data_IF_767914632198
#
_entry.id   IF_767914632198
#
_cell.length_a   1.000
_cell.length_b   1.000
_cell.length_c   1.000
_cell.angle_alpha   90.00
_cell.angle_beta   90.00
_cell.angle_gamma   90.00
#
_symmetry.space_group_name_H-M   'P 1'
#
loop_
_entity.id
_entity.type
_entity.pdbx_description
1 polymer ?
#
# COMPACT_ATOMS: atom_id res chain seq x y z
N UNK A 1 16.61 -5.46 -15.93
CA UNK A 1 15.95 -4.34 -14.92
C UNK A 1 16.17 -5.16 -13.69
N UNK A 2 16.23 -3.62 -12.85
CA UNK A 2 16.60 -3.88 -11.50
C UNK A 2 15.31 -4.56 -10.70
N UNK A 3 16.03 -5.58 -9.59
CA UNK A 3 14.95 -6.24 -8.82
C UNK A 3 15.19 -5.56 -7.91
N UNK A 4 13.64 -6.02 -7.71
CA UNK A 4 12.84 -5.19 -6.58
C UNK A 4 13.78 -5.41 -5.05
N UNK A 5 13.83 -4.22 -4.66
CA UNK A 5 14.63 -3.93 -3.27
C UNK A 5 13.63 -5.42 -1.87
N UNK A 6 14.30 -5.18 -1.18
CA UNK A 6 13.36 -5.97 -0.38
C UNK A 6 12.33 -5.05 1.07
N UNK A 7 12.77 -3.39 0.66
CA UNK A 7 12.27 -2.65 1.08
C UNK A 7 10.66 -2.51 0.22
N UNK A 8 11.04 -2.74 -1.29
CA UNK A 8 9.90 -2.60 -1.85
C UNK A 8 8.96 -3.74 -2.12
N UNK A 9 9.20 -4.96 -1.84
CA UNK A 9 8.69 -6.47 -1.30
C UNK A 9 8.02 -6.44 -0.06
N UNK A 10 8.57 -5.50 0.97
CA UNK A 10 8.07 -5.45 2.66
C UNK A 10 7.00 -4.26 2.19
N UNK A 11 7.07 -3.17 1.27
CA UNK A 11 5.80 -2.27 1.35
C UNK A 11 4.95 -2.83 0.21
N UNK A 12 4.79 -3.37 -0.60
CA UNK A 12 3.73 -4.18 -0.79
C UNK A 12 2.99 -5.13 -0.25
N UNK A 13 4.03 -5.96 0.30
CA UNK A 13 2.67 -7.07 1.56
C UNK A 13 2.36 -6.48 2.22
N UNK A 14 2.84 -5.32 2.51
CA UNK A 14 2.40 -4.48 4.12
C UNK A 14 0.92 -3.72 3.04
N UNK A 15 0.98 -3.31 2.21
CA UNK A 15 -0.47 -2.66 1.58
C UNK A 15 -1.18 -3.57 1.50
N UNK A 16 -0.82 -4.74 0.76
CA UNK A 16 -2.01 -6.04 0.57
C UNK A 16 -2.66 -6.49 1.85
N UNK A 17 -1.72 -6.75 2.56
CA UNK A 17 -2.08 -6.94 3.81
C UNK A 17 -2.93 -6.43 4.53
N UNK A 18 -3.42 -4.76 4.79
CA UNK A 18 -3.46 -4.25 5.50
C UNK A 18 -4.98 -3.67 4.88
N UNK A 19 -5.16 -3.48 3.37
CA UNK A 19 -5.73 -3.29 2.38
C UNK A 19 -7.37 -4.69 2.69
N UNK A 20 -6.20 -5.92 2.65
CA UNK A 20 -7.21 -7.26 3.05
C UNK A 20 -8.18 -7.21 4.33
N UNK A 21 -7.17 -6.88 5.52
CA UNK A 21 -7.12 -6.84 7.14
C UNK A 21 -8.40 -5.59 7.11
N UNK A 22 -8.37 -4.52 6.45
CA UNK A 22 -9.77 -3.56 6.64
C UNK A 22 -10.99 -3.65 5.77
N UNK A 23 -11.08 -4.33 4.48
CA UNK A 23 -11.91 -5.05 4.12
C UNK A 23 -12.33 -5.54 2.94
N UNK A 24 -11.68 -6.54 3.73
CA UNK A 24 -11.62 -7.73 2.67
C UNK A 24 -10.85 -8.17 1.45
N UNK A 25 -11.18 -9.41 0.92
CA UNK A 25 -10.80 -10.13 -0.47
C UNK A 25 -11.14 -8.80 -1.53
N UNK A 26 -12.30 -8.81 -1.58
CA UNK A 26 -12.99 -8.59 -2.67
C UNK A 26 -12.94 -7.00 -2.98
N UNK A 27 -13.37 -6.66 -1.79
CA UNK A 27 -13.29 -5.05 -1.54
C UNK A 27 -11.64 -4.26 -2.14
N UNK A 28 -11.06 -5.55 -1.33
CA UNK A 28 -9.29 -4.79 -1.84
C UNK A 28 -9.20 -4.86 -3.67
N UNK A 29 -9.57 -6.25 -4.03
CA UNK A 29 -9.45 -6.20 -5.64
C UNK A 29 -10.36 -5.11 -6.22
N UNK A 30 -11.34 -4.53 -5.81
CA UNK A 30 -11.99 -3.57 -5.97
C UNK A 30 -11.08 -2.26 -5.62
N UNK A 31 -10.41 -2.05 -4.88
CA UNK A 31 -9.35 -0.60 -4.82
C UNK A 31 -8.03 -0.94 -5.89
N UNK A 32 -7.67 -2.00 -5.96
CA UNK A 32 -6.84 -2.07 -7.02
C UNK A 32 -7.55 -1.85 -8.42
N UNK A 33 -8.71 -2.69 -8.47
CA UNK A 33 -8.91 -2.34 -9.88
C UNK A 33 -9.39 -0.80 -10.09
N UNK A 34 -9.44 0.06 -9.67
CA UNK A 34 -10.25 1.44 -9.31
C UNK A 34 -8.58 1.94 -10.00
N UNK A 35 -7.59 1.60 -8.33
CA UNK A 35 -6.21 2.26 -9.18
C UNK A 35 -5.76 2.09 -10.06
N UNK A 36 -5.79 1.03 -10.82
CA UNK A 36 -5.40 0.59 -12.19
C UNK A 36 -5.89 1.17 -13.17
N UNK A 37 -7.27 1.20 -13.46
CA UNK A 37 -7.84 2.15 -14.32
C UNK A 37 -7.73 3.57 -14.78
N UNK A 38 -8.22 4.09 -13.41
CA UNK A 38 -7.50 5.42 -13.31
C UNK A 38 -6.16 6.39 -13.13
N UNK A 39 -5.51 5.73 -12.51
CA UNK A 39 -4.44 5.91 -12.31
C UNK A 39 -3.65 5.22 -13.03
N UNK A 40 -3.54 4.10 -13.68
CA UNK A 40 -2.48 3.49 -14.26
C UNK A 40 -1.69 2.96 -13.57
N UNK A 41 -2.19 2.43 -12.41
CA UNK A 41 -1.43 1.91 -11.26
C UNK A 41 -1.43 0.66 -11.04
N UNK A 42 -0.90 -0.26 -11.68
CA UNK A 42 -0.64 -1.74 -10.92
C UNK A 42 -0.44 -1.84 -10.19
N UNK A 43 -0.56 -2.97 -8.94
CA UNK A 43 -0.35 -2.95 -7.38
C UNK A 43 1.48 -3.25 -7.23
N UNK A 44 2.34 -4.03 -8.17
CA UNK A 44 3.73 -4.08 -8.25
C UNK A 44 4.02 -2.72 -8.63
N UNK A 45 3.84 -2.01 -8.77
CA UNK A 45 3.89 -0.61 -9.27
C UNK A 45 4.33 0.34 -7.81
N UNK A 46 3.15 0.16 -7.39
CA UNK A 46 2.88 0.44 -5.85
C UNK A 46 4.25 1.35 -5.40
N UNK A 47 5.37 1.11 -4.93
CA UNK A 47 7.01 1.32 -4.94
C UNK A 47 8.12 2.24 -5.41
N UNK A 48 6.99 2.82 -6.44
CA UNK A 48 7.49 3.56 -7.61
C UNK A 48 6.55 4.56 -7.91
N UNK A 49 5.18 4.37 -7.54
CA UNK A 49 4.52 5.39 -7.65
C UNK A 49 3.50 5.81 -6.90
N UNK A 50 4.24 6.39 -4.98
CA UNK A 50 3.74 6.10 -4.28
C UNK A 50 2.72 7.93 -4.41
N UNK A 51 3.10 8.60 -5.30
CA UNK A 51 2.12 9.74 -4.89
C UNK A 51 0.81 9.34 -6.08
N UNK A 52 1.04 8.99 -6.96
CA UNK A 52 -0.55 8.33 -7.83
C UNK A 52 -1.05 7.00 -6.81
N UNK A 53 -0.23 6.28 -5.76
CA UNK A 53 -0.85 5.73 -4.66
C UNK A 53 -2.15 6.57 -3.62
N UNK A 54 -1.22 7.11 -2.99
CA UNK A 54 -1.56 7.63 -2.24
C UNK A 54 -3.31 8.84 -2.51
N UNK A 55 -2.79 9.53 -3.99
CA UNK A 55 -3.97 10.41 -4.57
C UNK A 55 -5.34 9.66 -5.21
N UNK A 56 -4.80 8.07 -5.51
CA UNK A 56 -6.00 7.29 -5.57
C UNK A 56 -6.56 6.37 -4.46
N UNK A 57 -6.21 6.54 -3.41
CA UNK A 57 -6.48 6.02 -1.88
C UNK A 57 -7.58 7.18 -1.81
N UNK A 58 -7.12 8.10 -1.67
CA UNK A 58 -7.89 9.59 -1.61
C UNK A 58 -9.28 9.59 -2.45
N UNK A 59 -9.20 9.76 -3.49
CA UNK A 59 -9.93 9.61 -4.55
C UNK A 59 -11.17 8.51 -4.33
N UNK A 60 -10.12 7.44 -4.25
CA UNK A 60 -11.70 6.11 -3.44
C UNK A 60 -12.25 6.14 -2.84
N UNK A 61 -11.31 6.51 -1.37
CA UNK A 61 -11.86 6.55 -0.01
C UNK A 61 -12.06 7.88 0.50
N UNK A 62 -12.07 8.61 -0.02
CA UNK A 62 -11.96 10.69 0.78
C UNK A 62 -11.50 10.35 1.86
N UNK A 63 -12.26 10.38 2.94
CA UNK A 63 -11.35 11.23 4.69
C UNK A 63 -11.15 9.45 4.89
N UNK A 64 -11.62 8.64 4.73
CA UNK A 64 -10.51 7.10 5.23
C UNK A 64 -9.41 7.09 4.41
N UNK A 65 -8.88 7.70 3.55
CA UNK A 65 -7.82 7.16 2.93
C UNK A 65 -6.58 7.42 4.24
N UNK A 66 -6.70 8.76 4.66
CA UNK A 66 -5.93 8.94 5.79
C UNK A 66 -5.49 8.05 7.18
N UNK A 67 -6.55 7.14 7.18
CA UNK A 67 -7.34 6.35 8.24
C UNK A 67 -6.11 4.90 7.67
N UNK A 68 -5.87 4.75 6.62
CA UNK A 68 -5.66 3.91 5.95
C UNK A 68 -3.68 3.80 5.40
N UNK A 69 -3.99 5.39 4.99
CA UNK A 69 -2.43 5.23 5.12
C UNK A 69 -1.60 5.72 6.61
N UNK A 70 -2.39 6.15 6.99
CA UNK A 70 -1.45 5.61 9.06
C UNK A 70 -1.38 4.59 9.46
N UNK A 71 -2.30 3.52 9.01
CA UNK A 71 -2.24 1.62 9.28
C UNK A 71 -0.91 1.41 8.54
N UNK A 72 -0.64 1.97 7.31
CA UNK A 72 0.20 1.06 6.17
C UNK A 72 1.68 1.79 6.59
N UNK A 73 1.75 3.12 6.95
CA UNK A 73 3.17 3.62 7.38
C UNK A 73 3.22 2.92 9.15
N UNK A 74 2.25 2.78 9.39
CA UNK A 74 2.44 2.26 11.16
C UNK A 74 3.29 0.96 11.07
N UNK A 75 2.43 0.14 9.89
CA UNK A 75 2.99 -1.40 9.75
C UNK A 75 4.05 -1.55 9.50
N UNK A 76 4.51 -0.90 8.20
CA UNK A 76 5.62 -0.79 7.40
C UNK A 76 6.44 -0.61 8.30
N UNK A 77 6.70 0.06 9.44
CA UNK A 77 7.43 0.84 10.13
C UNK A 77 7.75 -0.49 11.31
N UNK A 78 6.91 -1.42 11.55
CA UNK A 78 6.88 -1.92 12.30
C UNK A 78 7.43 -3.63 11.63
N UNK A 79 7.73 -3.61 10.41
CA UNK A 79 7.81 -4.97 9.33
C UNK A 79 9.42 -4.73 9.33
N UNK A 80 9.65 -3.24 9.49
CA UNK A 80 11.18 -3.41 9.15
C UNK A 80 12.06 -2.83 10.43
N UNK A 81 11.51 -3.11 11.58
CA UNK A 81 12.41 -2.48 12.69
C UNK A 81 13.00 -3.41 13.35
N UNK A 82 14.53 -3.24 13.27
CA UNK A 82 15.49 -4.05 13.54
C UNK A 82 15.16 -3.69 15.20
N UNK A 83 15.30 -4.73 16.22
CA UNK A 83 15.46 -4.08 17.78
C UNK A 83 17.05 -3.74 17.91
N UNK A 84 17.10 -2.79 18.34
CA UNK A 84 17.93 -1.73 18.71
C UNK A 84 18.92 -3.17 19.98
N UNK A 85 20.12 -3.54 19.33
CA UNK A 85 20.94 -4.34 20.62
C UNK A 85 21.14 -3.55 21.58
N UNK A 86 20.63 -3.78 23.08
CA UNK A 86 21.19 -3.07 24.29
C UNK A 86 22.49 -4.09 24.59
#
# INVERSE_FOLDING_TARGET
MKGKSEFDKSLLMTVDKELKRIFGEVSTMAIYGYLENKFSLKQNEIPKKMDAFAKGLDDFLSSGAQVVERIILKNLYLANYVKPQK
#
